data_IF_760049204372
#
_entry.id   IF_760049204372
#
_cell.length_a   1.000
_cell.length_b   1.000
_cell.length_c   1.000
_cell.angle_alpha   90.00
_cell.angle_beta   90.00
_cell.angle_gamma   90.00
#
_symmetry.space_group_name_H-M   'P 1'
#
loop_
_entity.id
_entity.type
_entity.pdbx_description
1 polymer ?
#
# COMPACT_ATOMS: atom_id res chain seq x y z
N UNK A 1 -13.57 -19.26 -54.22
CA UNK A 1 -14.71 -18.38 -53.87
C UNK A 1 -14.25 -17.56 -52.71
N UNK A 2 -14.37 -15.84 -53.40
CA UNK A 2 -13.58 -14.90 -52.49
C UNK A 2 -15.38 -14.20 -51.70
N UNK A 3 -15.48 -14.40 -49.99
CA UNK A 3 -16.78 -13.50 -49.78
C UNK A 3 -15.59 -12.25 -48.84
N UNK A 4 -15.97 -11.09 -49.70
CA UNK A 4 -15.52 -9.60 -48.62
C UNK A 4 -16.36 -9.34 -47.83
N UNK A 5 -16.66 -9.36 -46.42
CA UNK A 5 -17.77 -8.71 -45.40
C UNK A 5 -16.81 -7.45 -44.91
N UNK A 6 -17.46 -5.86 -45.97
CA UNK A 6 -16.86 -4.87 -45.38
C UNK A 6 -17.88 -4.72 -43.92
N UNK A 7 -17.29 -4.30 -42.74
CA UNK A 7 -17.79 -4.15 -41.50
C UNK A 7 -17.92 -2.20 -41.87
N UNK A 8 -19.36 -1.92 -41.56
CA UNK A 8 -19.46 -0.48 -41.40
C UNK A 8 -18.87 0.07 -40.78
N UNK A 9 -17.89 1.28 -40.42
CA UNK A 9 -17.70 2.22 -39.18
C UNK A 9 -19.01 3.23 -38.37
N UNK A 10 -19.74 3.35 -37.73
CA UNK A 10 -21.00 3.72 -37.18
C UNK A 10 -20.06 4.95 -36.84
N UNK A 11 -19.91 6.28 -36.78
CA UNK A 11 -19.40 7.11 -36.15
C UNK A 11 -21.00 8.02 -35.34
N UNK A 12 -20.75 7.72 -34.07
CA UNK A 12 -21.55 8.50 -33.39
C UNK A 12 -20.90 9.44 -32.89
N UNK A 13 -21.45 10.84 -33.17
CA UNK A 13 -21.34 12.22 -32.72
C UNK A 13 -22.13 12.35 -31.88
N UNK A 14 -21.35 12.71 -30.59
CA UNK A 14 -21.93 13.28 -28.83
C UNK A 14 -22.22 14.51 -29.30
N UNK A 15 -23.43 14.96 -28.70
CA UNK A 15 -23.80 16.77 -28.88
C UNK A 15 -22.80 16.95 -27.24
N UNK A 16 -22.59 18.37 -27.41
CA UNK A 16 -21.59 19.67 -26.40
C UNK A 16 -22.98 19.89 -25.49
N UNK A 17 -22.96 19.74 -24.49
CA UNK A 17 -23.96 20.25 -23.21
C UNK A 17 -23.10 21.23 -22.18
N UNK A 18 -23.22 22.21 -22.82
CA UNK A 18 -22.89 23.53 -21.31
C UNK A 18 -23.32 23.30 -20.67
N UNK A 19 -22.84 23.12 -19.61
CA UNK A 19 -23.59 24.50 -18.13
C UNK A 19 -22.59 24.92 -17.47
N UNK A 20 -22.77 26.43 -17.67
CA UNK A 20 -22.38 27.34 -16.46
C UNK A 20 -21.81 26.50 -15.03
N UNK A 21 -21.06 27.63 -14.51
CA UNK A 21 -20.73 27.69 -13.34
C UNK A 21 -21.62 28.79 -12.24
N UNK A 22 -22.11 28.37 -10.94
CA UNK A 22 -22.34 30.01 -10.46
C UNK A 22 -21.18 29.69 -9.22
N UNK A 23 -21.07 30.87 -9.68
CA UNK A 23 -19.64 31.63 -8.01
C UNK A 23 -20.84 32.16 -7.11
N UNK A 24 -19.95 31.37 -5.82
CA UNK A 24 -20.93 31.98 -4.34
C UNK A 24 -19.39 32.39 -3.87
N UNK A 25 -18.94 33.43 -3.90
CA UNK A 25 -18.27 33.91 -3.03
C UNK A 25 -18.71 35.12 -1.97
N UNK A 26 -18.44 34.01 -0.62
CA UNK A 26 -19.23 34.43 0.60
C UNK A 26 -17.58 35.15 1.32
N UNK A 27 -17.37 36.42 1.27
CA UNK A 27 -16.64 37.45 2.53
C UNK A 27 -17.47 37.61 3.36
N UNK A 28 -16.98 36.82 4.40
CA UNK A 28 -17.63 37.76 6.10
C UNK A 28 -16.55 38.46 6.72
N UNK A 29 -16.76 39.84 6.08
CA UNK A 29 -16.23 40.87 7.15
C UNK A 29 -16.32 41.15 8.47
N UNK A 30 -15.85 40.44 9.24
CA UNK A 30 -16.09 40.50 11.06
C UNK A 30 -15.07 42.12 11.26
N UNK A 31 -16.22 43.20 11.65
CA UNK A 31 -15.26 44.36 12.16
C UNK A 31 -15.01 44.72 13.50
N UNK A 32 -13.61 45.13 13.69
CA UNK A 32 -13.01 45.07 14.80
C UNK A 32 -13.66 46.05 15.60
N UNK A 33 -13.69 45.62 16.99
CA UNK A 33 -13.71 46.68 18.04
C UNK A 33 -12.75 46.84 19.06
N UNK A 34 -12.47 47.69 20.09
CA UNK A 34 -11.42 48.37 20.61
C UNK A 34 -11.22 47.59 21.67
N UNK A 35 -10.02 47.44 21.95
CA UNK A 35 -10.55 47.50 23.88
C UNK A 35 -9.07 46.85 24.19
N UNK A 36 -8.09 47.70 24.50
CA UNK A 36 -7.13 47.75 25.35
C UNK A 36 -6.15 46.12 26.30
N UNK A 37 -5.04 46.46 26.02
CA UNK A 37 -4.13 45.56 26.67
C UNK A 37 -3.40 44.14 26.81
N UNK A 38 -2.67 43.88 26.66
CA UNK A 38 -1.92 43.19 27.44
C UNK A 38 -1.36 41.75 26.58
N UNK A 39 -0.22 41.43 25.87
CA UNK A 39 0.68 40.52 25.23
C UNK A 39 0.40 39.18 26.57
N UNK A 40 0.30 38.10 26.24
CA UNK A 40 1.23 36.75 26.23
C UNK A 40 1.19 36.46 24.93
N UNK A 41 2.12 35.62 24.86
CA UNK A 41 2.73 34.36 23.79
C UNK A 41 1.58 33.91 22.66
N UNK A 42 2.31 34.30 21.43
CA UNK A 42 1.67 33.48 20.23
C UNK A 42 1.29 32.05 20.39
N UNK A 43 -0.22 31.60 20.48
CA UNK A 43 -0.58 30.66 20.10
C UNK A 43 -0.39 30.37 18.39
N UNK A 44 0.59 30.07 17.79
CA UNK A 44 0.20 29.71 16.61
C UNK A 44 -0.88 29.01 16.14
N UNK A 45 -2.04 29.60 15.61
CA UNK A 45 -3.12 28.71 14.99
C UNK A 45 -2.84 27.43 13.98
N UNK A 46 -2.13 26.93 14.55
CA UNK A 46 -2.43 25.45 13.50
C UNK A 46 -3.20 25.17 12.72
N UNK A 47 -3.52 25.72 11.20
CA UNK A 47 -4.39 25.73 10.47
C UNK A 47 -4.61 23.96 10.08
N UNK A 48 -5.58 23.70 9.24
CA UNK A 48 -5.86 22.19 9.36
C UNK A 48 -4.54 21.50 8.33
N UNK A 49 -3.16 20.87 9.10
CA UNK A 49 -2.62 20.22 8.91
C UNK A 49 -2.65 19.13 7.28
N UNK A 50 -2.38 19.91 6.27
CA UNK A 50 -2.60 19.17 4.97
C UNK A 50 -1.50 18.06 5.40
N UNK A 51 -2.15 16.58 5.13
CA UNK A 51 -1.72 15.53 5.21
C UNK A 51 -0.22 15.48 4.86
N UNK A 52 0.90 15.68 5.43
CA UNK A 52 1.97 15.51 5.79
C UNK A 52 2.47 14.31 4.97
N UNK A 53 3.05 14.46 3.75
CA UNK A 53 3.31 13.41 2.64
C UNK A 53 4.42 12.77 3.77
N UNK A 54 4.53 11.65 4.18
CA UNK A 54 5.71 10.68 4.62
C UNK A 54 6.71 11.17 4.56
N UNK A 55 8.02 11.33 4.52
CA UNK A 55 9.14 11.32 3.54
C UNK A 55 9.25 10.18 3.54
N UNK A 56 10.22 9.93 1.87
CA UNK A 56 10.74 8.78 1.89
C UNK A 56 11.57 7.66 2.51
N UNK A 57 12.80 8.38 2.77
CA UNK A 57 13.73 8.16 3.92
C UNK A 57 12.89 7.81 5.20
N UNK A 58 11.78 8.24 5.62
CA UNK A 58 11.23 7.30 6.84
C UNK A 58 10.74 5.96 6.48
N UNK A 59 9.91 5.92 5.02
CA UNK A 59 9.37 4.63 4.88
C UNK A 59 10.12 3.70 4.87
N UNK A 60 11.55 4.19 3.71
CA UNK A 60 12.22 3.30 3.85
C UNK A 60 12.97 2.45 5.00
N UNK A 61 13.08 3.78 5.99
CA UNK A 61 13.86 2.95 7.37
C UNK A 61 13.01 2.36 8.00
N UNK A 62 11.47 2.30 7.67
CA UNK A 62 10.18 1.40 8.64
C UNK A 62 10.28 0.28 7.29
N UNK A 63 10.33 -0.29 6.15
CA UNK A 63 10.84 -1.18 5.67
C UNK A 63 12.37 -1.86 6.00
N UNK A 64 13.19 -1.34 6.39
CA UNK A 64 14.38 -1.97 6.88
C UNK A 64 14.27 -2.65 7.81
N UNK A 65 13.59 -1.82 8.93
CA UNK A 65 12.89 -2.36 10.19
C UNK A 65 11.85 -3.41 10.72
N UNK A 66 11.59 -3.68 9.10
CA UNK A 66 10.77 -4.80 8.63
C UNK A 66 11.15 -5.98 7.75
N UNK A 67 12.56 -6.19 7.72
CA UNK A 67 13.69 -6.38 7.21
C UNK A 67 13.40 -6.88 5.61
N UNK A 68 12.98 -5.52 4.96
CA UNK A 68 12.47 -5.85 3.65
C UNK A 68 13.54 -4.84 2.84
N UNK A 69 14.30 -4.58 2.12
CA UNK A 69 14.86 -4.08 1.27
C UNK A 69 14.00 -3.08 0.74
N UNK A 70 14.27 -1.57 0.44
CA UNK A 70 13.33 -0.56 -0.23
C UNK A 70 13.38 -0.92 -1.33
N UNK A 71 14.97 -0.91 -2.35
CA UNK A 71 14.93 -1.62 -3.40
C UNK A 71 14.44 -2.62 -4.08
N UNK A 72 13.82 -3.68 -3.06
CA UNK A 72 12.68 -4.53 -3.66
C UNK A 72 11.34 -4.65 -3.67
N UNK A 73 10.95 -3.60 -3.28
CA UNK A 73 9.89 -3.03 -2.76
C UNK A 73 8.93 -2.85 -4.16
N UNK A 74 8.36 -3.74 -4.62
CA UNK A 74 7.41 -3.49 -6.10
C UNK A 74 6.04 -3.82 -5.91
N UNK A 75 5.02 -3.02 -6.64
CA UNK A 75 3.45 -3.38 -6.60
C UNK A 75 3.40 -3.80 -7.79
N UNK A 76 1.81 -4.31 -8.03
CA UNK A 76 1.22 -4.41 -9.83
C UNK A 76 -0.08 -3.52 -9.51
N UNK A 77 -0.66 -3.86 -11.18
CA UNK A 77 -2.24 -2.86 -10.77
C UNK A 77 -2.88 -3.68 -11.91
N UNK A 78 -3.80 -4.59 -11.94
CA UNK A 78 -4.69 -5.35 -12.37
C UNK A 78 -5.78 -5.29 -12.20
N UNK A 79 -7.01 -5.20 -12.73
CA UNK A 79 -8.38 -5.10 -13.05
C UNK A 79 -9.18 -5.93 -12.32
N UNK A 80 -9.73 -5.82 -11.44
CA UNK A 80 -10.77 -6.46 -10.56
C UNK A 80 -9.92 -7.11 -9.05
N UNK A 81 -8.32 -7.01 -9.59
CA UNK A 81 -7.65 -7.35 -8.03
C UNK A 81 -7.40 -6.36 -7.10
N UNK A 82 -7.27 -6.66 -5.81
CA UNK A 82 -7.43 -5.46 -4.48
C UNK A 82 -6.19 -6.41 -3.49
N UNK A 83 -5.00 -5.53 -3.07
CA UNK A 83 -4.12 -5.30 -2.51
C UNK A 83 -4.57 -6.24 -0.91
N UNK A 84 -4.39 -7.39 -0.64
CA UNK A 84 -4.65 -7.99 0.73
C UNK A 84 -3.32 -7.10 1.27
N UNK A 85 -3.79 -5.73 2.36
CA UNK A 85 -2.32 -5.56 3.28
C UNK A 85 -1.49 -6.42 4.46
N UNK A 86 -2.45 -7.12 4.58
CA UNK A 86 -1.50 -7.88 5.72
C UNK A 86 -0.94 -8.96 4.99
N UNK A 87 -1.05 -8.93 4.06
CA UNK A 87 0.13 -10.09 2.95
C UNK A 87 1.32 -9.10 2.70
N UNK A 88 1.66 -8.26 2.83
CA UNK A 88 2.89 -7.36 2.75
C UNK A 88 3.74 -7.98 3.65
N UNK A 89 5.45 -9.13 2.83
CA UNK A 89 5.85 -8.54 4.35
C UNK A 89 7.49 -8.94 3.45
N UNK A 90 8.62 -10.22 4.05
CA UNK A 90 9.43 -9.92 3.83
C UNK A 90 9.72 -11.48 3.02
N UNK A 91 10.04 -11.43 1.55
CA UNK A 91 10.41 -12.64 1.06
C UNK A 91 11.95 -13.21 1.29
N UNK A 92 12.29 -14.50 1.29
CA UNK A 92 13.74 -14.87 1.70
C UNK A 92 14.47 -13.54 2.51
N UNK A 93 15.61 -13.45 2.48
CA UNK A 93 16.76 -12.46 3.17
C UNK A 93 16.20 -11.31 3.47
N UNK A 94 15.72 -10.56 2.44
CA UNK A 94 15.47 -9.12 2.18
C UNK A 94 14.21 -8.70 1.53
N UNK A 95 14.07 -9.83 0.79
CA UNK A 95 13.26 -9.42 -0.68
C UNK A 95 11.34 -8.98 -0.03
N UNK A 96 10.80 -8.89 -0.82
CA UNK A 96 9.17 -8.30 -0.85
C UNK A 96 8.40 -9.25 -1.12
N UNK A 97 6.98 -9.13 -0.04
CA UNK A 97 6.51 -10.03 -0.41
C UNK A 97 4.94 -9.38 -0.67
N UNK A 98 3.84 -9.20 -1.83
CA UNK A 98 2.42 -9.38 -1.80
C UNK A 98 1.72 -10.30 -1.75
N UNK A 99 0.10 -10.20 -1.42
CA UNK A 99 -1.12 -11.29 -2.57
C UNK A 99 -1.97 -10.03 -2.52
N UNK A 100 -2.59 -10.43 -3.97
CA UNK A 100 -4.05 -9.51 -4.35
C UNK A 100 -4.91 -10.48 -4.68
N UNK A 101 -6.33 -10.10 -4.45
CA UNK A 101 -7.26 -11.04 -4.24
C UNK A 101 -8.69 -10.06 -5.07
N UNK A 102 -9.07 -11.12 -5.93
CA UNK A 102 -10.37 -11.13 -6.41
C UNK A 102 -11.72 -11.39 -6.01
N UNK A 103 -12.61 -10.67 -6.29
CA UNK A 103 -14.30 -11.21 -5.60
C UNK A 103 -14.22 -12.76 -6.12
N UNK A 104 -13.93 -13.26 -7.23
CA UNK A 104 -14.19 -14.63 -7.50
C UNK A 104 -13.18 -15.38 -7.02
N UNK A 105 -12.65 -15.31 -6.22
CA UNK A 105 -11.68 -15.54 -5.21
C UNK A 105 -10.36 -16.48 -6.01
N UNK A 106 -9.82 -15.43 -6.83
CA UNK A 106 -8.26 -15.52 -7.47
C UNK A 106 -7.69 -14.78 -6.78
N UNK A 107 -6.25 -15.16 -6.62
CA UNK A 107 -5.54 -14.48 -5.85
C UNK A 107 -4.25 -14.50 -6.97
N UNK A 108 -3.33 -13.56 -6.61
CA UNK A 108 -2.18 -13.20 -7.12
C UNK A 108 -1.29 -12.94 -6.09
N UNK A 109 0.04 -13.65 -5.99
CA UNK A 109 1.30 -13.83 -5.28
C UNK A 109 2.19 -12.86 -6.18
N UNK A 110 3.00 -11.92 -5.41
CA UNK A 110 3.82 -11.02 -5.66
C UNK A 110 5.20 -11.26 -5.10
N UNK A 111 6.00 -11.56 -5.53
CA UNK A 111 7.54 -11.68 -4.45
C UNK A 111 8.82 -11.14 -5.50
N UNK A 112 8.95 -10.27 -5.12
CA UNK A 112 10.33 -9.93 -5.35
C UNK A 112 11.71 -10.17 -4.71
N UNK A 113 12.91 -10.29 -5.64
CA UNK A 113 13.85 -10.37 -4.82
C UNK A 113 15.17 -10.24 -5.93
N UNK A 114 16.33 -10.84 -5.37
CA UNK A 114 17.51 -10.86 -5.93
C UNK A 114 17.47 -12.01 -6.92
N UNK A 115 17.87 -11.91 -8.30
CA UNK A 115 18.21 -12.56 -8.71
C UNK A 115 17.91 -12.03 -10.32
N UNK A 116 17.52 -13.28 -11.27
CA UNK A 116 17.39 -13.65 -12.51
C UNK A 116 15.73 -13.69 -13.36
N UNK A 117 14.98 -13.18 -13.88
CA UNK A 117 14.12 -13.86 -15.01
C UNK A 117 14.41 -14.68 -15.53
N UNK A 118 15.89 -15.66 -16.03
CA UNK A 118 15.79 -16.75 -16.67
C UNK A 118 15.27 -18.00 -15.57
N UNK A 119 15.42 -17.87 -14.64
CA UNK A 119 15.06 -18.55 -13.65
C UNK A 119 13.59 -18.96 -13.21
N UNK A 120 12.67 -18.41 -14.34
CA UNK A 120 11.34 -18.36 -14.03
C UNK A 120 10.88 -19.69 -14.01
N UNK A 121 9.78 -20.18 -12.59
CA UNK A 121 9.22 -20.86 -12.02
C UNK A 121 8.34 -21.69 -13.54
N UNK A 122 7.68 -22.45 -13.31
CA UNK A 122 6.06 -23.03 -14.58
C UNK A 122 5.14 -22.21 -14.13
N UNK A 123 4.67 -22.03 -14.79
CA UNK A 123 3.15 -21.42 -14.03
C UNK A 123 3.40 -20.46 -13.93
N UNK A 124 4.56 -19.02 -14.07
CA UNK A 124 4.27 -18.18 -12.94
C UNK A 124 5.05 -17.21 -14.46
N UNK A 125 4.76 -15.71 -14.29
CA UNK A 125 5.46 -14.37 -15.15
C UNK A 125 6.99 -13.95 -14.19
N UNK A 126 7.63 -14.05 -14.19
CA UNK A 126 8.56 -12.98 -13.80
C UNK A 126 9.09 -11.94 -15.11
N UNK A 127 9.36 -10.65 -14.34
CA UNK A 127 9.86 -9.33 -14.90
C UNK A 127 11.40 -9.06 -14.16
N UNK A 128 11.92 -8.75 -15.27
CA UNK A 128 13.54 -8.02 -13.98
C UNK A 128 13.66 -6.56 -14.35
N UNK A 129 12.96 -6.00 -13.22
CA UNK A 129 12.64 -4.29 -13.78
C UNK A 129 13.90 -3.38 -13.10
N UNK A 130 14.70 -4.51 -12.78
CA UNK A 130 16.47 -3.74 -12.89
C UNK A 130 17.23 -5.05 -13.04
N UNK A 131 18.60 -4.80 -13.00
CA UNK A 131 19.17 -5.80 -13.09
C UNK A 131 19.79 -6.45 -11.67
N UNK A 132 19.80 -7.30 -12.20
CA UNK A 132 20.18 -8.42 -10.93
C UNK A 132 18.51 -8.19 -9.83
N UNK A 133 17.51 -8.18 -10.22
CA UNK A 133 16.26 -7.73 -9.57
C UNK A 133 15.38 -8.28 -10.33
N UNK A 134 14.16 -9.62 -9.74
CA UNK A 134 13.36 -10.14 -10.76
C UNK A 134 12.08 -10.08 -9.40
N UNK A 135 11.09 -9.92 -10.55
CA UNK A 135 9.59 -9.92 -9.41
C UNK A 135 8.84 -10.91 -10.47
N UNK A 136 8.86 -11.83 -9.16
CA UNK A 136 7.48 -12.75 -9.91
C UNK A 136 6.05 -12.71 -9.39
N UNK A 137 5.30 -13.50 -10.02
CA UNK A 137 3.66 -13.49 -10.32
C UNK A 137 3.52 -14.84 -10.59
N UNK A 138 2.74 -15.26 -9.81
CA UNK A 138 2.29 -16.88 -9.74
C UNK A 138 0.94 -16.32 -8.58
N UNK A 139 -0.02 -17.26 -9.55
CA UNK A 139 -1.69 -16.82 -8.79
C UNK A 139 -2.39 -18.40 -8.95
N UNK A 140 -3.41 -18.30 -7.94
CA UNK A 140 -4.33 -19.44 -7.54
C UNK A 140 -5.26 -18.99 -8.55
N UNK A 141 -6.10 -19.89 -9.52
CA UNK A 141 -7.65 -19.64 -10.54
C UNK A 141 -7.35 -18.90 -10.80
N UNK A 142 -6.06 -18.10 -11.60
CA UNK A 142 -5.69 -17.07 -12.72
C UNK A 142 -5.11 -17.59 -13.59
N UNK A 143 -5.19 -16.85 -14.48
CA UNK A 143 -5.62 -17.30 -16.44
C UNK A 143 -3.86 -17.09 -16.47
N UNK A 144 -3.04 -17.50 -17.33
CA UNK A 144 -1.54 -17.02 -17.68
C UNK A 144 -1.44 -16.00 -18.02
N UNK A 145 -2.71 -15.33 -18.87
CA UNK A 145 -2.42 -14.16 -19.59
C UNK A 145 -2.62 -13.25 -18.61
N UNK A 146 -3.42 -12.95 -17.67
CA UNK A 146 -3.42 -12.39 -16.15
C UNK A 146 -2.24 -12.11 -15.18
N UNK A 147 -1.57 -13.32 -15.47
CA UNK A 147 -0.42 -13.42 -14.81
C UNK A 147 0.79 -12.76 -15.81
N UNK A 148 0.52 -12.69 -16.91
CA UNK A 148 1.61 -12.03 -18.07
C UNK A 148 0.88 -10.14 -17.62
N UNK A 149 -0.05 -9.85 -18.09
CA UNK A 149 -0.57 -8.66 -17.50
C UNK A 149 -0.31 -8.04 -15.88
N UNK A 150 -0.28 -8.82 -14.98
CA UNK A 150 0.59 -8.62 -14.44
C UNK A 150 2.07 -8.31 -13.87
N UNK A 151 2.59 -9.40 -14.65
CA UNK A 151 4.07 -8.77 -14.73
C UNK A 151 4.86 -7.90 -15.63
N UNK A 152 3.73 -7.19 -16.53
CA UNK A 152 3.75 -6.14 -17.38
C UNK A 152 3.55 -4.76 -16.17
N UNK A 153 2.73 -4.62 -15.52
CA UNK A 153 2.25 -3.99 -14.78
C UNK A 153 2.85 -3.50 -13.26
N UNK A 154 3.82 -4.27 -13.23
CA UNK A 154 4.94 -4.06 -12.31
C UNK A 154 5.75 -2.94 -12.32
N UNK A 155 5.93 -2.33 -10.95
CA UNK A 155 6.28 -0.37 -10.96
C UNK A 155 6.39 -0.59 -9.23
N UNK A 156 7.45 0.28 -9.39
CA UNK A 156 7.71 0.79 -7.56
C UNK A 156 7.01 1.82 -7.38
N UNK A 157 6.28 1.67 -6.05
CA UNK A 157 5.55 2.60 -5.40
C UNK A 157 5.90 3.74 -5.29
N UNK A 158 4.92 4.74 -5.38
CA UNK A 158 4.90 6.19 -4.91
C UNK A 158 5.23 6.34 -3.82
N UNK A 159 5.31 7.65 -3.10
CA UNK A 159 5.36 7.89 -1.74
C UNK A 159 4.43 7.11 -1.24
N UNK A 160 2.98 7.94 -1.36
CA UNK A 160 1.47 7.87 -1.21
C UNK A 160 0.98 6.20 -1.20
N UNK A 161 1.24 5.56 -1.74
CA UNK A 161 1.41 4.35 -2.13
C UNK A 161 2.04 2.85 -1.23
N UNK A 162 3.67 3.47 -1.15
CA UNK A 162 4.62 3.08 -0.29
C UNK A 162 3.75 2.93 1.25
N UNK A 163 3.48 4.16 1.80
CA UNK A 163 3.00 4.71 2.79
C UNK A 163 1.56 3.82 3.10
N UNK A 164 0.85 3.62 2.67
CA UNK A 164 -0.24 3.04 2.24
C UNK A 164 -0.01 0.98 2.45
N UNK A 165 1.30 0.92 2.01
CA UNK A 165 1.24 -0.46 2.22
C UNK A 165 1.87 -0.80 3.44
N UNK A 166 2.29 0.43 4.12
CA UNK A 166 3.28 -0.03 5.82
C UNK A 166 2.35 0.31 6.91
N UNK A 167 1.87 -0.84 7.83
CA UNK A 167 1.25 -0.69 8.73
C UNK A 167 1.32 0.79 9.66
N UNK A 168 0.30 1.49 10.34
CA UNK A 168 0.59 2.28 10.77
C UNK A 168 1.64 2.72 11.77
N UNK A 169 2.26 4.06 11.80
CA UNK A 169 3.55 4.36 12.45
C UNK A 169 2.91 3.80 14.38
N UNK A 170 4.54 3.63 14.48
CA UNK A 170 3.98 3.16 16.54
C UNK A 170 3.62 4.53 16.78
N UNK A 171 2.60 4.60 17.48
CA UNK A 171 1.88 6.01 17.92
C UNK A 171 2.48 6.30 19.47
N UNK A 172 2.99 4.94 20.08
CA UNK A 172 3.65 4.87 21.73
C UNK A 172 5.23 5.36 21.58
N UNK A 173 5.61 6.26 21.98
CA UNK A 173 6.81 6.76 22.41
C UNK A 173 7.38 5.77 23.98
N UNK A 174 6.57 4.82 24.58
CA UNK A 174 6.70 4.43 25.96
C UNK A 174 6.59 2.82 25.71
N UNK A 175 7.27 2.31 26.50
CA UNK A 175 6.85 0.59 26.25
C UNK A 175 5.41 0.25 26.73
N UNK A 176 4.80 -0.63 26.28
CA UNK A 176 3.76 -0.92 26.63
C UNK A 176 3.86 -1.80 27.83
N UNK A 177 3.30 -1.20 28.96
CA UNK A 177 3.02 -1.66 30.21
C UNK A 177 2.04 -2.76 30.08
N UNK A 178 2.40 -4.03 30.24
CA UNK A 178 0.98 -4.64 30.25
C UNK A 178 0.12 -4.83 31.73
N UNK A 179 -0.10 -4.59 32.06
CA UNK A 179 -1.23 -4.13 33.22
C UNK A 179 -1.77 -5.94 33.45
N UNK A 180 -2.08 -6.04 32.48
CA UNK A 180 -2.74 -7.54 32.72
C UNK A 180 -2.10 -8.92 33.19
N UNK A 181 -0.96 -8.65 33.59
CA UNK A 181 0.19 -9.25 34.47
C UNK A 181 0.24 -8.97 36.12
N UNK A 182 -0.11 -9.99 36.70
CA UNK A 182 0.11 -10.26 38.04
C UNK A 182 1.46 -9.69 38.49
N UNK A 183 1.88 -8.68 39.34
CA UNK A 183 3.34 -8.35 39.86
C UNK A 183 4.54 -9.48 40.53
N UNK A 184 3.64 -10.53 40.04
CA UNK A 184 4.77 -11.64 40.40
C UNK A 184 4.50 -13.12 39.85
N UNK A 185 5.55 -13.31 39.36
CA UNK A 185 5.09 -14.47 38.22
C UNK A 185 5.18 -14.24 36.61
N UNK A 186 5.49 -15.23 35.89
CA UNK A 186 5.78 -14.76 34.57
C UNK A 186 3.83 -14.99 33.75
N UNK A 187 3.35 -15.50 34.38
CA UNK A 187 1.78 -15.62 34.38
C UNK A 187 1.64 -16.99 33.56
N UNK A 188 2.76 -17.54 33.53
CA UNK A 188 2.55 -19.50 33.58
C UNK A 188 1.69 -20.06 34.73
N UNK A 189 0.79 -20.70 34.37
CA UNK A 189 0.23 -21.91 35.14
C UNK A 189 1.44 -22.48 35.71
N UNK A 190 1.22 -22.15 36.98
CA UNK A 190 1.93 -23.26 38.27
C UNK A 190 1.98 -24.80 37.77
N UNK A 191 2.70 -25.27 36.63
CA UNK A 191 3.12 -26.76 36.54
C UNK A 191 3.42 -27.63 37.91
N UNK A 192 3.64 -27.17 38.94
CA UNK A 192 4.35 -27.92 40.07
C UNK A 192 3.63 -29.02 40.46
N UNK A 193 4.33 -30.49 39.90
CA UNK A 193 3.41 -31.55 40.77
C UNK A 193 3.83 -31.89 41.82
N UNK A 194 3.26 -31.32 42.71
CA UNK A 194 3.10 -31.51 44.13
C UNK A 194 3.81 -33.26 44.22
N UNK A 195 4.57 -33.72 45.27
CA UNK A 195 4.76 -34.82 45.29
C UNK A 195 3.68 -35.43 45.83
N UNK A 196 2.73 -35.91 44.87
CA UNK A 196 1.47 -37.03 45.52
C UNK A 196 2.25 -38.15 45.96
N UNK A 197 1.96 -38.41 47.17
CA UNK A 197 2.19 -39.95 47.96
C UNK A 197 1.22 -40.98 47.77
#
# INVERSE_FOLDING_TARGET
VRHHGRVIRTVRVLPLLLLLPALLTACGTEKADTGDARAPASAGTRGPASPSSVPRAELDARLRASGIAPELVYVTDVPGFTLAQQSVGVNGDDGFSAAYWAENGAVLHLYAERGSAADCPEGSACVAPAKGRVVRISGEKVAADVLREAADAVHRPAPAELAALLPPAPTATAPVRRGDLPSYGDGAPDNSVGEGG
#
